data_IF_896005728253
#
_entry.id   IF_896005728253
#
_cell.length_a   1.000
_cell.length_b   1.000
_cell.length_c   1.000
_cell.angle_alpha   90.00
_cell.angle_beta   90.00
_cell.angle_gamma   90.00
#
_symmetry.space_group_name_H-M   'P 1'
#
loop_
_entity.id
_entity.type
_entity.pdbx_description
1 polymer ?
#
# COMPACT_ATOMS: atom_id res chain seq x y z
N UNK A 1 -7.74 34.16 37.24
CA UNK A 1 -8.59 33.86 36.26
C UNK A 1 -9.26 32.08 36.40
N UNK A 2 -10.05 31.69 36.46
CA UNK A 2 -10.59 30.62 37.00
C UNK A 2 -10.76 29.79 35.88
N UNK A 3 -10.20 28.53 35.77
CA UNK A 3 -10.85 27.33 35.93
C UNK A 3 -12.14 27.12 34.98
N UNK A 4 -12.34 26.07 34.11
CA UNK A 4 -13.39 24.77 33.68
C UNK A 4 -14.52 25.18 33.11
N UNK A 5 -14.65 24.46 31.70
CA UNK A 5 -15.92 24.23 31.42
C UNK A 5 -15.83 22.75 31.05
N UNK A 6 -16.71 22.03 31.37
CA UNK A 6 -17.17 20.79 31.33
C UNK A 6 -18.07 20.52 30.22
N UNK A 7 -17.77 19.31 29.39
CA UNK A 7 -19.50 19.18 28.60
C UNK A 7 -20.88 18.51 28.84
N UNK A 8 -21.42 18.38 28.38
CA UNK A 8 -22.67 17.61 28.58
C UNK A 8 -24.06 17.65 27.91
N UNK A 9 -24.51 18.32 26.96
CA UNK A 9 -26.19 18.93 26.42
C UNK A 9 -26.99 17.89 26.54
N UNK A 10 -28.16 18.48 27.36
CA UNK A 10 -29.36 17.49 27.57
C UNK A 10 -30.37 16.75 26.80
N UNK A 11 -31.01 16.16 27.65
CA UNK A 11 -31.71 15.05 27.68
C UNK A 11 -32.87 15.42 27.61
N UNK A 12 -34.23 14.82 27.13
CA UNK A 12 -35.36 14.84 26.49
C UNK A 12 -36.75 16.49 26.72
N UNK A 13 -37.13 15.97 25.36
CA UNK A 13 -38.64 17.14 25.71
C UNK A 13 -39.78 15.98 25.73
N UNK A 14 -40.94 16.41 26.43
CA UNK A 14 -41.85 15.32 26.82
C UNK A 14 -42.73 15.88 27.67
N UNK A 15 -43.82 16.70 27.32
CA UNK A 15 -45.04 17.22 28.34
C UNK A 15 -46.14 18.24 27.82
N UNK A 16 -47.13 17.99 26.64
CA UNK A 16 -47.98 19.42 26.49
C UNK A 16 -49.38 18.87 26.82
N UNK A 17 -50.01 19.86 27.93
CA UNK A 17 -51.03 19.83 28.82
C UNK A 17 -52.97 19.66 27.63
N UNK A 18 -53.37 19.31 28.70
CA UNK A 18 -54.83 19.35 28.31
C UNK A 18 -55.57 20.58 28.55
N UNK A 19 -56.86 21.42 27.83
CA UNK A 19 -57.96 20.28 27.88
C UNK A 19 -59.17 21.51 27.01
N UNK A 20 -60.16 20.76 26.34
CA UNK A 20 -61.56 21.19 26.30
C UNK A 20 -62.73 20.12 25.42
N UNK A 21 -63.51 19.51 26.06
CA UNK A 21 -65.00 19.56 26.06
C UNK A 21 -65.57 19.14 24.81
N UNK A 22 -66.19 17.73 24.81
CA UNK A 22 -67.44 17.71 24.27
C UNK A 22 -68.71 18.16 23.25
N UNK A 23 -69.68 17.21 22.37
CA UNK A 23 -70.37 16.15 22.89
C UNK A 23 -70.65 15.04 21.75
N UNK A 24 -70.77 13.45 22.19
CA UNK A 24 -71.92 12.58 21.87
C UNK A 24 -72.74 12.38 20.49
N UNK A 25 -72.61 11.31 20.16
CA UNK A 25 -73.63 10.15 19.82
C UNK A 25 -73.06 9.08 19.34
N UNK A 26 -74.14 8.24 19.52
CA UNK A 26 -74.05 6.39 19.54
C UNK A 26 -74.34 5.45 18.51
N UNK A 27 -73.95 4.34 18.02
CA UNK A 27 -74.56 3.43 17.45
C UNK A 27 -73.83 1.43 17.69
N UNK A 28 -74.96 1.30 18.06
CA UNK A 28 -74.71 -0.37 18.58
C UNK A 28 -75.03 -1.32 18.02
N UNK A 29 -73.82 -2.53 18.29
CA UNK A 29 -73.34 -3.84 17.93
C UNK A 29 -74.76 -5.10 17.83
N UNK A 30 -74.93 -5.79 16.82
CA UNK A 30 -75.54 -6.71 17.23
C UNK A 30 -74.27 -7.93 16.16
N UNK A 31 -73.78 -9.03 16.91
CA UNK A 31 -73.01 -9.83 16.70
C UNK A 31 -74.06 -11.10 15.98
N UNK A 32 -73.97 -11.90 14.91
CA UNK A 32 -74.33 -13.16 15.11
C UNK A 32 -73.32 -14.22 14.20
N UNK A 33 -72.69 -14.89 15.16
CA UNK A 33 -71.42 -16.18 14.54
C UNK A 33 -72.35 -17.38 14.05
N UNK A 34 -71.84 -17.58 12.80
CA UNK A 34 -71.83 -18.90 12.18
C UNK A 34 -70.60 -19.70 12.25
N UNK A 35 -70.61 -20.80 12.83
CA UNK A 35 -69.33 -21.48 12.39
C UNK A 35 -69.48 -22.61 11.08
N UNK A 36 -68.40 -22.55 10.64
CA UNK A 36 -68.50 -23.15 9.18
C UNK A 36 -66.84 -24.32 9.67
N UNK A 37 -66.96 -25.61 9.89
CA UNK A 37 -65.73 -26.60 10.29
C UNK A 37 -65.20 -25.93 8.78
N UNK A 38 -63.79 -26.01 8.39
CA UNK A 38 -63.47 -26.28 7.34
C UNK A 38 -61.95 -27.44 8.36
N UNK A 39 -61.65 -28.69 7.06
CA UNK A 39 -60.79 -29.83 7.10
C UNK A 39 -59.94 -29.23 7.14
N UNK A 40 -58.87 -29.59 7.98
CA UNK A 40 -57.15 -28.94 7.70
C UNK A 40 -56.37 -29.93 6.92
N UNK A 41 -56.21 -30.40 6.45
CA UNK A 41 -55.55 -31.56 5.58
C UNK A 41 -55.79 -31.75 3.66
N UNK A 42 -56.71 -30.26 3.43
CA UNK A 42 -56.52 -30.04 1.96
C UNK A 42 -55.50 -28.87 1.81
N UNK A 43 -55.64 -28.31 2.67
CA UNK A 43 -54.85 -27.17 2.70
C UNK A 43 -53.18 -26.86 2.79
N UNK A 44 -52.38 -27.75 3.75
CA UNK A 44 -51.01 -28.51 3.48
C UNK A 44 -50.35 -28.75 2.08
N UNK A 45 -51.44 -29.65 1.61
CA UNK A 45 -50.90 -30.64 0.35
C UNK A 45 -51.22 -28.88 -1.12
N UNK A 46 -52.03 -28.57 -0.88
CA UNK A 46 -52.33 -27.29 -2.08
C UNK A 46 -51.07 -26.23 -1.99
N UNK A 47 -50.84 -25.91 -0.48
CA UNK A 47 -49.65 -25.08 -0.11
C UNK A 47 -47.98 -25.45 -0.79
N UNK A 48 -47.87 -27.04 -0.57
CA UNK A 48 -46.61 -27.76 -0.88
C UNK A 48 -46.58 -27.31 -2.24
N UNK A 49 -47.61 -28.19 -2.69
CA UNK A 49 -47.78 -28.09 -4.41
C UNK A 49 -47.63 -26.60 -5.49
N UNK A 50 -47.62 -25.57 -4.36
CA UNK A 50 -47.72 -24.41 -5.15
C UNK A 50 -46.25 -24.23 -4.88
N UNK A 51 -45.54 -24.47 -3.30
CA UNK A 51 -44.00 -23.96 -3.31
C UNK A 51 -43.26 -24.73 -3.84
N UNK A 52 -43.62 -26.38 -4.34
CA UNK A 52 -42.46 -26.76 -5.52
C UNK A 52 -42.87 -26.86 -6.48
N UNK A 53 -44.02 -25.95 -7.13
CA UNK A 53 -44.11 -25.51 -8.49
C UNK A 53 -43.24 -24.79 -9.65
N UNK A 54 -42.89 -25.64 -10.70
CA UNK A 54 -41.74 -24.97 -11.90
C UNK A 54 -42.19 -23.85 -12.24
N UNK A 55 -43.72 -23.46 -12.10
CA UNK A 55 -44.14 -21.79 -12.21
C UNK A 55 -43.67 -20.65 -11.51
N UNK A 56 -43.89 -21.16 -9.45
CA UNK A 56 -43.55 -20.31 -8.70
C UNK A 56 -42.10 -20.27 -8.63
N UNK A 57 -41.13 -21.21 -9.01
CA UNK A 57 -39.62 -21.05 -9.14
C UNK A 57 -39.61 -20.18 -9.94
N UNK A 58 -40.21 -20.17 -11.58
CA UNK A 58 -39.71 -19.45 -12.61
C UNK A 58 -40.58 -17.53 -12.07
N UNK A 59 -42.01 -17.69 -11.51
CA UNK A 59 -42.02 -16.22 -10.86
C UNK A 59 -40.86 -15.50 -9.87
N UNK A 60 -40.72 -16.43 -8.50
CA UNK A 60 -39.86 -16.00 -8.00
C UNK A 60 -38.60 -15.33 -8.40
N UNK A 61 -37.96 -16.38 -9.29
CA UNK A 61 -36.62 -16.25 -9.95
C UNK A 61 -36.53 -14.61 -10.97
N UNK A 62 -37.85 -14.39 -11.47
CA UNK A 62 -38.07 -13.18 -11.94
C UNK A 62 -38.47 -11.70 -11.39
N UNK A 63 -39.47 -12.49 -9.95
CA UNK A 63 -39.11 -11.33 -9.14
C UNK A 63 -37.95 -10.64 -8.24
N UNK A 64 -36.85 -11.61 -8.11
CA UNK A 64 -35.37 -11.23 -7.59
C UNK A 64 -34.97 -11.01 -8.54
N UNK A 65 -35.07 -11.54 -9.84
CA UNK A 65 -34.28 -10.48 -11.16
C UNK A 65 -34.23 -9.09 -11.28
N UNK A 66 -36.06 -9.41 -11.40
CA UNK A 66 -36.31 -7.90 -11.44
C UNK A 66 -36.14 -6.85 -10.30
N UNK A 67 -35.92 -7.09 -8.84
CA UNK A 67 -36.05 -6.10 -7.97
C UNK A 67 -34.67 -5.77 -7.85
N UNK A 68 -33.67 -6.99 -8.34
CA UNK A 68 -32.20 -6.48 -8.32
C UNK A 68 -31.64 -5.45 -9.49
N UNK A 69 -32.32 -5.67 -10.50
CA UNK A 69 -32.50 -4.83 -11.76
C UNK A 69 -32.92 -3.19 -11.47
N UNK A 70 -34.38 -3.18 -10.61
CA UNK A 70 -34.84 -2.08 -10.00
C UNK A 70 -33.80 -1.30 -9.46
N UNK A 71 -33.60 -2.06 -8.72
CA UNK A 71 -32.44 -1.28 -7.54
C UNK A 71 -31.12 -1.06 -7.86
N UNK A 72 -30.46 -1.61 -8.98
CA UNK A 72 -29.02 -1.65 -9.50
C UNK A 72 -29.59 -0.47 -10.33
N UNK A 73 -30.73 0.02 -11.18
CA UNK A 73 -31.15 1.57 -11.39
C UNK A 73 -31.39 2.47 -10.90
N UNK A 74 -31.84 2.42 -9.44
CA UNK A 74 -32.16 3.39 -8.37
C UNK A 74 -30.51 3.79 -7.96
N UNK A 75 -29.81 3.50 -7.72
CA UNK A 75 -28.84 3.13 -6.98
C UNK A 75 -27.45 2.76 -7.43
N UNK A 76 -27.68 2.22 -8.27
CA UNK A 76 -26.02 1.84 -9.28
C UNK A 76 -25.79 0.35 -8.55
N UNK A 77 -24.82 0.43 -7.42
CA UNK A 77 -24.35 -0.61 -7.04
C UNK A 77 -24.94 -1.31 -5.62
N UNK A 78 -24.93 -2.96 -6.10
CA UNK A 78 -25.47 -3.90 -5.12
C UNK A 78 -24.93 -3.87 -4.24
N UNK A 79 -25.73 -3.43 -2.73
CA UNK A 79 -24.69 -3.58 -1.38
C UNK A 79 -23.69 -5.09 -1.07
N UNK A 80 -24.20 -5.61 -1.82
CA UNK A 80 -23.36 -6.99 -1.57
C UNK A 80 -22.17 -7.74 -2.67
N UNK A 81 -22.34 -6.74 -3.88
CA UNK A 81 -21.32 -6.73 -4.99
C UNK A 81 -20.42 -6.19 -4.37
N UNK A 82 -19.14 -5.73 -4.20
CA UNK A 82 -18.69 -4.76 -3.85
C UNK A 82 -18.04 -4.22 -5.40
N UNK A 83 -18.05 -3.18 -5.54
CA UNK A 83 -17.30 -1.77 -6.46
C UNK A 83 -16.42 -2.27 -7.45
N UNK A 84 -16.24 -3.36 -8.31
CA UNK A 84 -14.92 -3.54 -9.14
C UNK A 84 -14.43 -2.36 -9.84
N UNK A 85 -13.56 -1.91 -9.15
CA UNK A 85 -12.99 -0.59 -10.04
C UNK A 85 -12.15 -1.95 -11.22
N UNK A 86 -12.50 -1.50 -11.94
CA UNK A 86 -11.45 -1.75 -13.22
C UNK A 86 -9.72 -1.00 -12.70
N UNK A 87 -8.76 -1.54 -12.71
CA UNK A 87 -7.12 -1.24 -12.74
C UNK A 87 -6.89 -0.64 -13.51
N UNK A 88 -6.52 0.84 -13.01
CA UNK A 88 -6.16 2.10 -14.03
C UNK A 88 -4.41 1.04 -14.07
N UNK A 89 -4.29 1.57 -15.72
CA UNK A 89 -2.95 1.84 -16.20
C UNK A 89 -1.69 2.27 -15.41
N UNK A 90 -2.51 3.36 -14.40
CA UNK A 90 -1.56 4.12 -13.38
C UNK A 90 -1.09 3.11 -12.49
N UNK A 91 -2.10 2.22 -11.83
CA UNK A 91 -2.09 1.68 -10.74
C UNK A 91 -1.21 0.53 -10.41
N UNK A 92 -0.62 0.46 -11.83
CA UNK A 92 0.51 -0.90 -11.84
C UNK A 92 1.98 -0.25 -12.40
N UNK A 93 1.80 1.00 -12.81
CA UNK A 93 2.97 1.43 -13.31
C UNK A 93 3.10 1.37 -14.44
N UNK A 94 3.80 1.61 -15.65
CA UNK A 94 4.70 1.26 -16.93
C UNK A 94 5.48 0.15 -17.14
N UNK A 95 4.94 -0.55 -17.25
CA UNK A 95 5.92 -1.88 -17.36
C UNK A 95 7.54 -1.03 -18.37
N UNK A 96 8.34 -1.72 -17.61
CA UNK A 96 10.06 -1.58 -18.07
C UNK A 96 10.06 -2.11 -19.45
N UNK A 97 10.81 -1.34 -20.19
CA UNK A 97 11.36 -2.39 -21.29
C UNK A 97 12.47 -3.23 -21.31
N UNK A 98 12.54 -4.45 -21.87
CA UNK A 98 13.97 -5.06 -21.64
C UNK A 98 15.48 -4.84 -22.42
N UNK A 99 16.00 -3.98 -21.41
CA UNK A 99 17.47 -3.93 -21.91
C UNK A 99 18.18 -4.71 -21.76
N UNK A 100 19.18 -5.07 -22.82
CA UNK A 100 20.51 -5.88 -23.31
C UNK A 100 21.41 -5.57 -22.27
N UNK A 101 21.07 -5.85 -20.84
CA UNK A 101 22.39 -5.78 -20.08
C UNK A 101 23.34 -7.32 -20.44
N UNK A 102 24.32 -7.03 -20.06
CA UNK A 102 25.42 -7.57 -20.34
C UNK A 102 25.15 -9.28 -19.70
N UNK A 103 25.23 -9.17 -18.58
CA UNK A 103 24.24 -10.48 -17.44
C UNK A 103 23.11 -10.53 -17.93
N UNK A 104 22.67 -10.97 -19.44
CA UNK A 104 21.49 -11.34 -19.45
C UNK A 104 21.17 -12.86 -20.00
N UNK A 105 22.20 -13.14 -20.28
CA UNK A 105 22.43 -14.64 -21.09
C UNK A 105 22.28 -15.63 -20.44
N UNK A 106 22.70 -17.29 -20.22
CA UNK A 106 22.83 -18.28 -18.96
C UNK A 106 23.83 -18.28 -19.27
N UNK A 107 24.98 -17.72 -20.11
CA UNK A 107 26.49 -18.26 -19.91
C UNK A 107 27.63 -16.72 -19.50
N UNK A 108 26.48 -15.88 -18.81
CA UNK A 108 26.86 -14.81 -19.15
C UNK A 108 27.25 -14.23 -17.58
N UNK A 109 28.22 -13.50 -17.18
CA UNK A 109 28.65 -13.06 -16.08
C UNK A 109 28.29 -11.72 -15.80
N UNK A 110 28.21 -11.16 -14.30
CA UNK A 110 29.11 -9.69 -14.42
C UNK A 110 29.44 -8.95 -14.81
N UNK A 111 29.42 -7.59 -15.23
CA UNK A 111 30.90 -6.82 -15.85
C UNK A 111 31.29 -6.14 -14.17
N UNK A 112 32.53 -7.12 -13.79
CA UNK A 112 32.73 -6.49 -12.51
C UNK A 112 33.30 -5.44 -12.69
N UNK A 113 33.70 -4.27 -13.27
CA UNK A 113 34.22 -3.22 -13.73
C UNK A 113 33.20 -2.36 -13.39
N UNK A 114 31.37 -2.63 -14.23
CA UNK A 114 30.28 -2.33 -13.56
C UNK A 114 29.60 -2.35 -12.61
N UNK A 115 30.04 -3.24 -11.88
CA UNK A 115 30.15 -3.41 -10.52
C UNK A 115 30.90 -2.60 -9.44
N UNK A 116 31.96 -2.27 -9.75
CA UNK A 116 33.05 -1.58 -9.05
C UNK A 116 32.62 0.32 -9.24
N UNK A 117 32.16 0.34 -10.60
CA UNK A 117 31.44 2.02 -10.59
C UNK A 117 30.10 1.93 -9.83
N UNK A 118 29.17 0.92 -10.44
CA UNK A 118 27.98 1.06 -9.52
C UNK A 118 28.00 1.20 -7.92
N UNK A 119 29.44 0.26 -7.09
CA UNK A 119 29.46 1.18 -6.09
C UNK A 119 30.04 2.05 -5.65
N UNK A 120 30.63 2.96 -6.36
CA UNK A 120 30.89 4.44 -6.01
C UNK A 120 29.85 5.19 -6.13
N UNK A 121 28.66 4.99 -7.20
CA UNK A 121 27.59 5.33 -6.98
C UNK A 121 26.58 5.35 -5.77
N UNK A 122 26.32 3.85 -5.50
CA UNK A 122 25.90 3.76 -4.41
C UNK A 122 26.63 4.58 -3.29
N UNK A 123 27.60 4.70 -3.12
CA UNK A 123 28.41 5.31 -1.84
C UNK A 123 28.39 6.61 -1.80
N UNK A 124 28.35 7.72 -3.27
CA UNK A 124 28.42 8.71 -3.21
C UNK A 124 26.84 9.87 -3.97
N UNK A 125 25.36 8.80 -3.31
CA UNK A 125 24.22 8.71 -3.92
C UNK A 125 23.23 8.73 -2.96
N UNK A 126 23.78 7.26 -3.18
CA UNK A 126 22.24 6.32 -2.39
C UNK A 126 22.69 6.35 -0.90
N UNK A 127 24.16 6.16 -0.31
CA UNK A 127 24.34 5.35 1.11
C UNK A 127 24.03 6.95 2.12
N UNK A 128 23.59 7.84 1.81
CA UNK A 128 22.73 8.79 2.77
C UNK A 128 21.31 8.44 2.94
N UNK A 129 20.97 7.91 2.56
CA UNK A 129 19.23 7.55 2.07
C UNK A 129 18.74 5.91 2.21
N UNK A 130 19.43 5.01 1.49
CA UNK A 130 19.32 4.10 1.48
C UNK A 130 20.55 2.78 2.14
N UNK A 131 19.69 1.80 2.99
CA UNK A 131 20.58 1.08 3.80
C UNK A 131 20.44 -0.06 2.28
N UNK A 132 22.36 -1.14 2.65
CA UNK A 132 22.66 -2.29 2.23
C UNK A 132 22.56 -3.11 3.10
N UNK A 133 22.23 -3.57 4.32
CA UNK A 133 22.13 -4.30 5.63
C UNK A 133 22.64 -5.70 5.46
N UNK A 134 22.31 -6.06 4.01
CA UNK A 134 22.86 -7.80 3.80
C UNK A 134 24.05 -7.65 3.26
N UNK A 135 24.57 -6.76 2.86
CA UNK A 135 25.89 -6.23 2.26
C UNK A 135 27.52 -6.15 3.04
N UNK A 136 28.20 -7.00 3.44
CA UNK A 136 29.47 -6.76 4.13
C UNK A 136 30.62 -6.41 3.18
N UNK A 137 31.70 -5.75 4.00
CA UNK A 137 32.62 -5.10 3.19
C UNK A 137 33.52 -6.55 2.48
N UNK A 138 33.86 -7.60 3.39
CA UNK A 138 34.11 -8.57 2.75
C UNK A 138 33.57 -9.15 1.08
N UNK A 139 32.20 -8.91 1.04
CA UNK A 139 31.82 -9.39 -0.28
C UNK A 139 31.95 -8.45 -1.18
N UNK A 140 32.36 -7.54 -0.99
CA UNK A 140 33.85 -6.18 -2.32
C UNK A 140 34.87 -6.82 -2.52
N UNK A 141 35.61 -7.96 -1.83
CA UNK A 141 37.20 -8.61 -1.83
C UNK A 141 36.96 -9.82 -2.89
N UNK A 142 37.50 -9.14 -4.26
CA UNK A 142 37.84 -10.10 -4.89
C UNK A 142 36.57 -9.96 -5.95
N UNK A 143 35.24 -9.42 -5.86
CA UNK A 143 34.79 -8.92 -7.00
C UNK A 143 34.95 -7.97 -7.53
N UNK A 144 34.93 -6.86 -6.76
CA UNK A 144 34.39 -4.96 -7.74
C UNK A 144 35.68 -4.28 -6.70
N UNK A 145 36.55 -4.92 -5.72
CA UNK A 145 37.68 -4.12 -5.05
C UNK A 145 38.55 -4.96 -4.38
N UNK A 146 39.76 -4.68 -4.40
CA UNK A 146 40.95 -5.54 -3.72
C UNK A 146 40.78 -5.91 -2.57
N UNK A 147 41.61 -6.28 -1.56
CA UNK A 147 41.64 -6.64 0.44
C UNK A 147 41.83 -5.11 0.58
N UNK A 148 42.94 -4.44 0.56
CA UNK A 148 43.33 -3.54 0.84
C UNK A 148 42.49 -2.40 0.51
N UNK A 149 41.92 -2.12 -0.62
CA UNK A 149 41.27 -1.14 -0.68
C UNK A 149 39.84 -1.22 0.18
N UNK A 150 38.88 -2.44 0.07
CA UNK A 150 37.67 -2.72 0.55
C UNK A 150 38.30 -2.66 2.74
N UNK A 151 39.86 -2.82 2.77
CA UNK A 151 39.75 -1.91 4.38
C UNK A 151 40.08 -1.11 4.40
N UNK A 152 40.60 -0.32 3.83
CA UNK A 152 40.85 1.24 3.58
C UNK A 152 39.36 1.59 3.73
N UNK A 153 38.59 1.43 2.56
CA UNK A 153 37.00 1.71 2.80
C UNK A 153 36.03 1.32 4.30
N UNK A 154 36.74 0.55 4.73
CA UNK A 154 35.66 -0.13 6.00
C UNK A 154 36.30 0.95 7.53
N UNK A 155 37.55 1.10 7.10
CA UNK A 155 38.11 2.00 8.37
C UNK A 155 37.92 3.36 8.29
N UNK A 156 37.24 3.82 7.32
CA UNK A 156 36.33 5.18 6.99
C UNK A 156 35.23 5.40 7.99
N UNK A 157 34.69 4.22 8.35
CA UNK A 157 33.83 4.48 9.12
C UNK A 157 33.50 3.34 10.60
N UNK A 158 33.15 3.90 10.88
CA UNK A 158 32.87 4.05 12.98
C UNK A 158 31.73 3.06 13.15
N UNK A 159 31.90 1.79 13.95
CA UNK A 159 30.97 1.19 14.43
C UNK A 159 31.05 0.58 15.72
N UNK A 160 30.13 0.82 16.18
CA UNK A 160 29.93 0.76 18.35
C UNK A 160 30.34 -1.14 18.20
N UNK A 161 31.12 -1.17 19.06
CA UNK A 161 31.37 -2.23 19.74
C UNK A 161 31.75 -2.69 21.16
N UNK A 162 32.42 -3.81 21.86
CA UNK A 162 31.89 -4.11 22.98
C UNK A 162 31.09 -4.76 23.60
N UNK A 163 31.20 -4.99 25.00
CA UNK A 163 31.29 -3.88 26.23
C UNK A 163 33.22 -4.18 26.24
N UNK A 164 33.81 -3.01 26.46
CA UNK A 164 35.57 -3.54 27.07
C UNK A 164 35.22 -3.60 28.63
N UNK A 165 36.55 -3.80 29.26
CA UNK A 165 36.77 -4.29 30.68
C UNK A 165 35.93 -3.41 31.74
N UNK A 166 35.53 -2.26 31.49
CA UNK A 166 34.87 -1.45 32.60
C UNK A 166 33.28 -1.55 31.62
N UNK A 167 32.79 -2.37 31.22
CA UNK A 167 30.98 -2.52 30.58
C UNK A 167 30.89 -1.53 29.93
N UNK A 168 31.75 -0.55 28.84
CA UNK A 168 31.44 0.30 28.15
C UNK A 168 31.33 0.01 26.65
N UNK A 169 30.62 0.29 25.85
CA UNK A 169 30.57 0.62 24.68
C UNK A 169 31.60 1.48 23.95
N UNK A 170 32.19 1.28 23.13
CA UNK A 170 33.05 2.08 22.38
C UNK A 170 33.00 1.93 20.71
N UNK A 171 33.58 2.82 20.21
CA UNK A 171 33.43 3.01 18.71
C UNK A 171 34.79 3.02 18.21
N UNK A 172 34.51 1.95 17.20
CA UNK A 172 35.79 1.67 16.28
C UNK A 172 36.09 1.21 14.99
N UNK A 173 37.20 1.37 14.47
CA UNK A 173 36.92 1.95 13.19
C UNK A 173 36.39 0.09 12.11
N UNK A 174 35.83 0.34 11.33
CA UNK A 174 35.39 -0.49 10.87
C UNK A 174 36.52 -1.75 10.04
N UNK A 175 36.06 -3.23 10.07
CA UNK A 175 36.68 -4.34 9.36
C UNK A 175 35.90 -5.21 8.43
N UNK A 176 36.51 -5.59 7.76
CA UNK A 176 35.73 -6.28 6.61
C UNK A 176 35.10 -7.87 7.09
N UNK A 177 34.63 -7.86 8.18
CA UNK A 177 33.42 -8.52 8.82
C UNK A 177 32.28 -7.87 8.91
N UNK A 178 32.12 -6.08 8.87
CA UNK A 178 30.99 -5.53 9.49
C UNK A 178 30.26 -5.25 7.99
N UNK A 179 29.21 -5.36 8.13
CA UNK A 179 27.94 -4.81 7.04
C UNK A 179 28.11 -3.11 6.49
N UNK A 180 27.52 -3.11 5.80
CA UNK A 180 27.44 -2.01 5.23
C UNK A 180 27.15 -0.92 6.52
N UNK A 181 27.55 0.23 6.69
CA UNK A 181 26.97 1.42 7.36
C UNK A 181 25.04 1.71 7.26
N UNK A 182 24.03 1.51 8.00
CA UNK A 182 22.74 2.08 7.86
C UNK A 182 22.92 3.77 8.02
N UNK A 183 21.68 4.37 6.91
CA UNK A 183 22.17 5.91 7.05
C UNK A 183 20.66 6.53 7.95
N UNK A 184 20.41 5.96 8.34
CA UNK A 184 19.51 5.97 9.78
C UNK A 184 19.49 4.91 11.11
N UNK A 185 19.36 5.69 12.17
CA UNK A 185 19.28 4.58 13.61
C UNK A 185 17.90 3.96 13.72
N UNK A 186 16.70 3.99 12.71
CA UNK A 186 15.73 3.41 12.88
C UNK A 186 14.66 4.00 11.54
N UNK A 187 13.61 3.42 11.78
CA UNK A 187 12.71 3.43 10.33
C UNK A 187 12.10 4.74 10.87
N UNK A 188 11.92 4.88 12.05
CA UNK A 188 11.18 6.40 12.87
C UNK A 188 11.85 7.20 12.63
N UNK A 189 13.47 7.60 12.06
CA UNK A 189 14.39 8.46 11.80
C UNK A 189 14.49 8.48 10.19
N UNK A 190 14.87 7.23 9.68
CA UNK A 190 14.43 7.31 7.97
C UNK A 190 13.37 8.28 7.74
N UNK A 191 12.00 7.94 8.04
CA UNK A 191 10.32 8.46 8.34
C UNK A 191 10.61 10.32 8.18
N UNK A 192 11.16 10.19 9.52
CA UNK A 192 11.42 11.88 9.89
C UNK A 192 11.70 12.61 8.58
N UNK A 193 13.21 12.27 8.14
CA UNK A 193 14.17 12.59 6.79
C UNK A 193 13.76 12.85 5.73
N UNK A 194 12.28 11.77 5.42
CA UNK A 194 11.87 11.76 3.66
C UNK A 194 10.75 12.09 3.94
N UNK A 195 9.76 13.17 4.73
CA UNK A 195 8.42 13.19 4.49
C UNK A 195 7.44 12.37 4.77
N UNK A 196 8.13 11.54 5.69
CA UNK A 196 6.99 10.16 6.19
C UNK A 196 7.49 9.10 5.38
N UNK A 197 7.92 9.18 4.55
CA UNK A 197 8.08 7.75 3.58
C UNK A 197 9.80 7.10 4.05
N UNK A 198 9.57 6.05 4.19
CA UNK A 198 10.47 4.72 4.50
C UNK A 198 11.72 4.61 3.30
N UNK A 199 12.80 5.14 3.28
CA UNK A 199 13.40 4.55 1.68
C UNK A 199 13.82 2.93 2.26
N UNK A 200 13.55 2.27 1.12
CA UNK A 200 13.78 0.80 1.34
C UNK A 200 15.14 0.25 1.44
N UNK A 201 15.89 -1.16 1.95
CA UNK A 201 16.71 -1.87 1.76
C UNK A 201 17.30 -2.11 0.29
N UNK A 202 18.48 -1.65 -0.01
CA UNK A 202 18.40 -2.03 -1.48
C UNK A 202 19.49 -3.07 -1.55
N UNK A 203 19.07 -4.10 -0.84
CA UNK A 203 20.43 -5.57 -0.39
C UNK A 203 19.76 -6.87 -1.57
N UNK A 204 18.90 -6.30 -1.78
CA UNK A 204 17.57 -7.48 -2.46
C UNK A 204 16.79 -6.62 -3.68
N UNK A 205 16.32 -5.47 -3.50
CA UNK A 205 15.00 -4.89 -4.55
C UNK A 205 15.18 -4.81 -5.24
N UNK A 206 15.98 -5.12 -6.28
CA UNK A 206 16.26 -6.09 -8.07
C UNK A 206 15.75 -7.11 -7.92
N UNK A 207 15.76 -8.01 -6.75
CA UNK A 207 14.95 -9.45 -6.63
C UNK A 207 13.44 -9.21 -6.03
N UNK A 208 12.87 -7.81 -5.53
CA UNK A 208 12.53 -7.92 -4.69
C UNK A 208 11.11 -6.69 -5.47
N UNK A 209 11.26 -6.16 -6.77
CA UNK A 209 10.47 -5.71 -7.35
C UNK A 209 10.15 -6.45 -9.30
N UNK A 210 9.16 -6.96 -9.72
CA UNK A 210 8.55 -7.17 -10.93
C UNK A 210 9.66 -6.16 -11.72
N UNK A 211 10.08 -7.00 -13.38
CA UNK A 211 11.02 -6.52 -13.82
C UNK A 211 12.67 -6.02 -13.72
N UNK A 212 13.09 -6.34 -12.17
CA UNK A 212 14.12 -6.34 -12.17
C UNK A 212 14.99 -5.20 -12.44
N UNK A 213 16.34 -5.87 -13.07
CA UNK A 213 17.01 -4.51 -13.78
C UNK A 213 16.80 -3.58 -14.41
N UNK A 214 15.58 -4.23 -15.41
CA UNK A 214 15.13 -3.05 -15.87
C UNK A 214 14.02 -2.22 -15.67
N UNK A 215 13.16 -2.51 -14.21
CA UNK A 215 12.49 -1.64 -13.12
C UNK A 215 13.26 -0.32 -12.90
N UNK A 216 14.89 -0.91 -12.12
CA UNK A 216 15.17 -0.06 -11.50
C UNK A 216 16.26 0.87 -12.40
N UNK A 217 16.55 0.67 -13.71
CA UNK A 217 16.93 1.39 -14.89
C UNK A 217 16.11 2.67 -14.99
N UNK A 218 14.45 1.68 -15.72
CA UNK A 218 13.79 2.82 -15.90
C UNK A 218 13.28 3.26 -14.85
N UNK A 219 12.87 3.18 -13.25
CA UNK A 219 12.80 4.03 -12.89
C UNK A 219 13.77 5.72 -12.34
N UNK A 220 14.78 5.05 -12.20
CA UNK A 220 16.03 5.79 -11.97
C UNK A 220 15.94 6.87 -13.15
N UNK A 221 15.68 6.85 -14.53
CA UNK A 221 16.11 7.43 -15.50
C UNK A 221 15.00 7.81 -16.27
N UNK A 222 13.75 7.49 -15.63
CA UNK A 222 12.11 8.06 -16.36
C UNK A 222 11.68 9.00 -15.06
N UNK A 223 12.08 9.69 -14.69
CA UNK A 223 11.55 11.09 -13.68
C UNK A 223 11.45 11.79 -14.88
N UNK A 224 9.83 12.70 -14.92
CA UNK A 224 9.33 13.59 -15.90
C UNK A 224 8.60 14.44 -15.85
N UNK A 225 8.13 15.52 -16.06
CA UNK A 225 7.25 16.23 -15.23
C UNK A 225 5.63 15.40 -15.62
N UNK A 226 4.77 15.81 -14.85
CA UNK A 226 3.24 15.01 -14.75
C UNK A 226 2.86 15.18 -15.70
N UNK A 227 2.12 14.48 -16.50
CA UNK A 227 1.49 14.58 -18.10
C UNK A 227 0.15 15.29 -17.57
N UNK A 228 -0.41 15.82 -18.63
CA UNK A 228 -1.55 17.04 -17.84
C UNK A 228 -2.58 16.32 -17.38
N UNK A 229 -3.62 16.81 -16.31
CA UNK A 229 -4.30 16.35 -15.57
C UNK A 229 -4.31 15.25 -14.42
N UNK A 230 -2.20 15.02 -13.99
CA UNK A 230 -1.97 14.54 -13.17
C UNK A 230 -1.75 15.13 -12.37
N UNK A 231 -2.26 15.38 -10.97
CA UNK A 231 -1.98 15.91 -9.71
C UNK A 231 -1.23 14.96 -8.86
N UNK A 232 -0.08 16.11 -8.71
CA UNK A 232 0.95 15.15 -7.51
C UNK A 232 0.98 15.86 -5.85
N UNK A 233 1.06 15.20 -4.79
CA UNK A 233 0.99 15.67 -3.22
C UNK A 233 2.06 16.25 -3.45
N UNK A 234 1.96 17.59 -3.09
CA UNK A 234 3.32 18.49 -1.95
C UNK A 234 4.43 17.36 -1.56
N UNK A 235 5.96 17.52 -1.92
CA UNK A 235 6.91 16.37 -1.45
C UNK A 235 6.81 15.28 -2.22
N UNK A 236 5.87 14.59 -3.04
CA UNK A 236 5.96 13.96 -4.52
C UNK A 236 6.04 14.12 -5.45
N UNK A 237 6.86 13.29 -6.47
CA UNK A 237 7.28 13.18 -7.30
C UNK A 237 6.95 12.43 -8.65
N UNK A 238 6.64 12.66 -10.05
CA UNK A 238 6.10 11.98 -10.36
C UNK A 238 7.28 10.93 -11.41
N UNK A 239 7.02 9.75 -11.34
CA UNK A 239 7.85 8.73 -12.09
C UNK A 239 6.47 7.67 -13.10
N UNK A 240 6.64 7.30 -14.31
CA UNK A 240 5.69 6.47 -14.67
C UNK A 240 5.83 5.48 -14.84
N UNK A 241 6.90 4.42 -14.16
CA UNK A 241 7.26 3.64 -13.65
C UNK A 241 6.71 3.19 -12.16
N UNK A 242 6.65 4.06 -11.15
CA UNK A 242 6.28 3.69 -10.12
C UNK A 242 4.90 3.14 -9.57
N UNK A 243 4.51 2.33 -9.30
CA UNK A 243 3.14 2.52 -9.54
C UNK A 243 2.17 3.36 -8.39
N UNK A 244 1.05 3.66 -9.17
CA UNK A 244 0.59 4.89 -9.09
C UNK A 244 0.86 6.32 -9.25
N UNK A 245 2.15 6.45 -9.93
CA UNK A 245 2.81 7.18 -11.17
C UNK A 245 3.65 8.59 -9.74
N UNK A 246 2.85 8.73 -8.71
CA UNK A 246 3.32 9.39 -7.55
C UNK A 246 4.81 8.85 -6.56
N UNK A 247 5.68 9.34 -6.45
CA UNK A 247 6.85 9.01 -5.70
C UNK A 247 7.45 9.67 -4.73
N UNK A 248 8.05 9.21 -3.91
CA UNK A 248 8.40 10.05 -2.48
C UNK A 248 9.68 10.26 -2.91
N UNK A 249 10.38 9.71 -3.96
CA UNK A 249 11.89 9.55 -4.37
C UNK A 249 12.24 10.89 -5.15
N UNK A 250 13.05 12.01 -4.83
CA UNK A 250 13.39 13.09 -5.89
C UNK A 250 14.65 12.05 -6.81
N UNK A 251 14.40 12.93 -7.71
CA UNK A 251 15.68 12.80 -8.92
C UNK A 251 17.11 13.23 -8.47
N UNK A 252 17.58 11.78 -8.19
CA UNK A 252 18.77 11.57 -7.83
C UNK A 252 19.82 11.36 -8.69
N UNK A 253 19.59 11.16 -9.85
CA UNK A 253 20.65 11.18 -10.98
C UNK A 253 20.56 12.26 -12.24
N UNK A 254 22.16 13.12 -12.09
CA UNK A 254 22.06 14.24 -13.35
C UNK A 254 23.55 13.77 -13.94
N UNK A 255 23.38 14.22 -15.03
CA UNK A 255 24.82 14.79 -15.61
C UNK A 255 26.04 15.14 -14.78
N UNK A 256 27.20 14.51 -14.99
CA UNK A 256 28.54 15.07 -13.91
C UNK A 256 28.73 14.71 -12.41
N UNK A 257 27.18 14.30 -12.06
CA UNK A 257 27.02 13.94 -10.56
C UNK A 257 28.38 13.16 -9.63
N UNK A 258 29.08 12.29 -11.08
CA UNK A 258 30.04 11.30 -10.12
C UNK A 258 31.29 11.40 -11.03
N UNK A 259 32.50 11.47 -10.46
CA UNK A 259 33.41 11.00 -11.35
C UNK A 259 34.02 9.77 -11.10
N UNK A 260 34.16 9.13 -12.28
CA UNK A 260 34.81 7.77 -11.70
C UNK A 260 36.10 7.36 -11.95
N UNK A 261 36.87 6.43 -10.93
CA UNK A 261 38.23 6.47 -10.55
C UNK A 261 38.90 5.99 -11.90
N UNK A 262 38.22 5.59 -12.89
CA UNK A 262 38.57 5.10 -14.22
C UNK A 262 38.52 5.79 -15.84
N UNK A 263 37.78 7.22 -14.82
CA UNK A 263 37.61 8.22 -15.68
C UNK A 263 36.92 8.49 -17.33
N UNK A 264 35.54 7.67 -16.70
CA UNK A 264 34.70 7.34 -17.78
C UNK A 264 33.93 8.20 -17.34
#
# INVERSE_FOLDING_TARGET
>A
MLSRLSPGAFKRAGSLAASRSTPILHSSRSSAVRFASTNPSASSNAFESFMTSRATLASASLVAAGTIAWYTHLYGTLPFLGEVHASHLSDEGLHPTKYPWSHGGWFDSFDHASIRRGYQVYREVCAACHSLDRIAWRNLVGVSHTVDEARTMAEEVEYEDGPNDAGEMFMRPGKLSDYMPAPYPNEEAARAGNAGALPPDLSLIVKARHGGCDYIFSLLTGYMDPPAGVEIREGMNYNPYFPGGAISMARVLFDGLVEYDDGE
#
